data_IF_363700790901
#
_entry.id   IF_363700790901
#
_cell.length_a   1.000
_cell.length_b   1.000
_cell.length_c   1.000
_cell.angle_alpha   90.00
_cell.angle_beta   90.00
_cell.angle_gamma   90.00
#
_symmetry.space_group_name_H-M   'P 1'
#
loop_
_entity.id
_entity.type
_entity.pdbx_description
1 polymer ?
#
# COMPACT_ATOMS: atom_id res chain seq x y z
N UNK A 1 -1.58 -11.78 -1.58
CA UNK A 1 0.05 -12.64 -0.91
C UNK A 1 1.20 -11.85 -1.78
N UNK A 2 2.23 -11.83 -0.49
CA UNK A 2 3.02 -11.45 -0.83
C UNK A 2 4.27 -12.33 -0.30
N UNK A 3 5.39 -12.88 -1.39
CA UNK A 3 6.58 -12.90 -0.64
C UNK A 3 5.79 -14.53 0.13
N UNK A 4 6.56 -15.45 0.93
CA UNK A 4 6.56 -16.62 1.50
C UNK A 4 7.50 -17.70 0.73
N UNK A 5 7.42 -19.04 1.69
CA UNK A 5 8.83 -19.70 1.64
C UNK A 5 7.71 -21.15 1.14
N UNK A 6 8.53 -21.74 -0.43
CA UNK A 6 7.98 -22.86 -0.75
C UNK A 6 8.54 -24.07 -0.24
N UNK A 7 10.38 -23.65 0.39
CA UNK A 7 10.97 -25.09 0.80
C UNK A 7 12.20 -23.93 1.29
N UNK A 8 12.82 -24.81 1.98
CA UNK A 8 14.13 -23.98 2.75
C UNK A 8 14.71 -23.17 1.33
N UNK A 9 15.20 -23.77 0.49
CA UNK A 9 15.90 -23.47 -0.28
C UNK A 9 14.77 -22.29 -1.68
N UNK A 10 13.96 -21.94 -1.43
CA UNK A 10 12.96 -21.46 -2.08
C UNK A 10 12.46 -20.47 -1.90
N UNK A 11 12.41 -19.08 -1.76
CA UNK A 11 11.86 -18.29 -1.24
C UNK A 11 10.93 -17.57 -2.08
N UNK A 12 10.04 -16.61 -2.14
CA UNK A 12 8.88 -15.87 -3.19
C UNK A 12 9.40 -14.50 -3.10
N UNK A 13 8.96 -13.72 -4.05
CA UNK A 13 9.83 -12.83 -4.34
C UNK A 13 8.49 -11.61 -4.84
N UNK A 14 7.36 -12.67 -5.39
CA UNK A 14 6.40 -12.02 -6.35
C UNK A 14 5.19 -11.72 -5.15
N UNK A 15 4.52 -10.73 -5.36
CA UNK A 15 2.89 -10.57 -4.97
C UNK A 15 2.29 -10.47 -5.50
N UNK A 16 0.68 -11.29 -5.30
CA UNK A 16 0.09 -11.81 -5.97
C UNK A 16 -1.21 -10.95 -5.19
N UNK A 17 -2.25 -10.62 -5.94
CA UNK A 17 -3.58 -10.52 -6.00
C UNK A 17 -4.98 -11.46 -5.85
N UNK A 18 -5.60 -11.77 -4.76
CA UNK A 18 -7.02 -12.72 -5.59
C UNK A 18 -8.22 -11.56 -6.19
N UNK A 19 -8.54 -11.50 -7.31
CA UNK A 19 -10.10 -11.24 -7.46
C UNK A 19 -10.83 -11.99 -7.28
N UNK A 20 -12.00 -11.92 -5.81
CA UNK A 20 -13.05 -12.41 -5.26
C UNK A 20 -14.27 -12.60 -6.34
N UNK A 21 -14.74 -11.67 -6.92
CA UNK A 21 -15.75 -11.50 -7.86
C UNK A 21 -15.48 -12.60 -8.82
N UNK A 22 -14.22 -12.77 -9.54
CA UNK A 22 -13.47 -13.66 -10.79
C UNK A 22 -13.13 -15.30 -10.25
N UNK A 23 -12.61 -15.06 -9.03
CA UNK A 23 -11.83 -16.05 -8.47
C UNK A 23 -10.65 -16.30 -9.10
N UNK A 24 -10.14 -15.37 -9.22
CA UNK A 24 -8.63 -15.39 -10.15
C UNK A 24 -7.37 -14.52 -9.19
N UNK A 25 -6.31 -15.80 -9.51
CA UNK A 25 -5.17 -14.83 -8.89
C UNK A 25 -4.55 -14.00 -9.82
N UNK A 26 -4.21 -12.73 -9.69
CA UNK A 26 -3.56 -11.51 -10.69
C UNK A 26 -2.15 -11.54 -10.06
N UNK A 27 -1.26 -11.81 -10.78
CA UNK A 27 0.08 -11.47 -10.47
C UNK A 27 0.63 -10.04 -10.69
N UNK A 28 0.84 -9.54 -9.50
CA UNK A 28 1.58 -7.64 -9.73
C UNK A 28 2.70 -7.46 -10.16
N UNK A 29 2.74 -6.14 -11.25
CA UNK A 29 4.02 -6.43 -11.59
C UNK A 29 5.20 -5.35 -10.68
N UNK A 30 5.04 -6.09 -9.51
CA UNK A 30 5.79 -5.40 -8.53
C UNK A 30 6.06 -6.98 -7.39
N UNK A 31 7.58 -6.64 -6.93
CA UNK A 31 8.34 -7.75 -6.18
C UNK A 31 9.50 -6.94 -5.59
N UNK A 32 9.45 -8.35 -4.25
CA UNK A 32 10.72 -7.71 -3.42
C UNK A 32 12.28 -8.42 -4.35
N UNK A 33 13.10 -7.10 -3.73
CA UNK A 33 14.25 -7.33 -4.35
C UNK A 33 14.78 -8.66 -3.74
N UNK A 34 15.12 -9.33 -2.45
CA UNK A 34 15.25 -10.69 -2.46
C UNK A 34 13.67 -11.47 -2.08
N UNK A 35 14.13 -12.46 -1.68
CA UNK A 35 12.62 -13.45 -1.18
C UNK A 35 12.48 -13.21 0.79
N UNK A 36 11.35 -13.07 0.45
CA UNK A 36 10.99 -12.80 1.48
C UNK A 36 9.78 -13.64 2.33
N UNK A 37 9.63 -14.04 3.76
CA UNK A 37 8.65 -14.74 4.47
C UNK A 37 9.11 -13.65 6.00
N UNK A 38 7.48 -13.90 6.37
CA UNK A 38 6.87 -13.91 8.07
C UNK A 38 7.63 -11.96 8.18
N UNK A 39 7.00 -11.32 7.56
CA UNK A 39 6.85 -10.25 6.89
C UNK A 39 5.41 -9.34 7.86
N UNK A 40 5.51 -8.61 8.35
CA UNK A 40 4.34 -7.43 8.22
C UNK A 40 3.43 -7.02 6.90
N UNK A 41 2.23 -7.10 6.90
CA UNK A 41 2.13 -5.94 5.30
C UNK A 41 1.03 -5.19 5.59
N UNK A 42 0.32 -3.85 5.18
CA UNK A 42 -0.50 -3.39 5.20
C UNK A 42 -0.86 -2.37 3.84
N UNK A 43 -2.22 -2.97 3.36
CA UNK A 43 -2.74 -2.07 2.76
C UNK A 43 -3.24 -1.10 2.97
N UNK A 44 -2.94 0.24 2.30
CA UNK A 44 -3.69 1.47 2.79
C UNK A 44 -3.74 2.42 1.26
N UNK A 45 -4.87 3.02 1.23
CA UNK A 45 -5.86 3.77 0.34
C UNK A 45 -6.28 2.95 -0.73
N UNK A 46 -6.25 1.61 -0.75
CA UNK A 46 -5.90 0.21 -1.81
C UNK A 46 -5.08 0.63 -3.06
N UNK A 47 -4.00 1.27 -2.47
CA UNK A 47 -3.27 1.81 -3.47
C UNK A 47 -1.66 1.42 -3.22
N UNK A 48 -1.45 1.18 -1.82
CA UNK A 48 -0.13 0.90 -0.88
C UNK A 48 -0.08 -0.16 -0.45
N UNK A 49 0.75 -1.50 -1.16
CA UNK A 49 1.20 -2.32 0.09
C UNK A 49 2.20 -1.80 0.75
N UNK A 50 2.57 -1.65 1.66
CA UNK A 50 3.06 -1.66 2.88
C UNK A 50 3.84 -2.88 3.46
N UNK A 51 5.20 -3.07 3.43
CA UNK A 51 5.88 -4.20 3.85
C UNK A 51 6.99 -4.29 4.77
N UNK A 52 7.19 -4.48 6.04
CA UNK A 52 7.67 -4.16 7.76
C UNK A 52 8.34 -5.81 7.60
N UNK A 53 9.82 -5.41 7.32
CA UNK A 53 10.53 -6.76 8.58
C UNK A 53 10.47 -7.63 7.57
N UNK A 54 10.59 -9.08 7.95
CA UNK A 54 10.99 -10.06 6.86
C UNK A 54 12.15 -11.00 7.28
N UNK A 55 12.18 -11.84 6.80
CA UNK A 55 13.26 -12.55 6.93
C UNK A 55 13.29 -13.27 5.45
N UNK A 56 14.73 -13.54 5.17
CA UNK A 56 15.41 -13.72 3.51
C UNK A 56 16.89 -15.00 3.98
N UNK A 57 17.14 -15.60 2.78
CA UNK A 57 18.08 -16.80 2.72
C UNK A 57 18.54 -16.85 3.33
N UNK A 58 19.71 -15.40 3.31
CA UNK A 58 20.92 -14.71 3.99
C UNK A 58 21.17 -13.82 4.95
N UNK A 59 20.44 -13.44 6.23
CA UNK A 59 19.99 -12.55 6.71
C UNK A 59 19.44 -12.49 7.83
N UNK A 60 19.24 -12.04 8.89
CA UNK A 60 18.28 -12.01 10.12
C UNK A 60 17.72 -10.86 10.14
N UNK A 61 16.33 -10.85 9.92
CA UNK A 61 15.60 -9.55 10.12
C UNK A 61 15.90 -8.26 10.22
N UNK A 62 15.54 -7.57 8.71
CA UNK A 62 16.06 -6.27 8.35
C UNK A 62 14.64 -5.90 9.19
N UNK A 63 15.05 -4.49 9.70
CA UNK A 63 13.28 -3.79 9.47
C UNK A 63 13.18 -2.61 8.78
N UNK A 64 13.19 -3.29 7.61
CA UNK A 64 13.02 -2.60 6.18
C UNK A 64 11.63 -2.53 6.02
N UNK A 65 11.29 -1.14 5.75
CA UNK A 65 10.03 -0.92 5.49
C UNK A 65 9.86 -0.52 3.75
N UNK A 66 9.28 -1.38 2.94
CA UNK A 66 8.93 -1.77 1.77
C UNK A 66 7.62 -1.57 1.55
N UNK A 67 7.49 0.00 0.19
CA UNK A 67 6.33 0.43 -0.12
C UNK A 67 6.37 -0.27 -1.57
N UNK A 68 5.06 -0.98 -2.14
CA UNK A 68 4.53 -1.14 -3.58
C UNK A 68 3.59 0.24 -3.88
N UNK A 69 3.86 0.40 -4.96
CA UNK A 69 1.99 0.48 -5.72
C UNK A 69 1.51 -0.36 -6.13
N UNK A 70 -0.08 -0.96 -5.64
CA UNK A 70 -0.02 -2.00 -6.04
C UNK A 70 -1.39 -1.67 -7.08
N UNK A 71 -1.86 -0.36 -6.52
CA UNK A 71 -3.19 0.00 -7.86
C UNK A 71 -2.73 1.47 -7.95
N UNK A 72 -2.99 2.54 -9.56
CA UNK A 72 -2.49 3.49 -9.51
C UNK A 72 -3.72 4.02 -8.59
N UNK A 73 -3.49 5.58 -7.96
CA UNK A 73 -4.68 6.51 -7.62
C UNK A 73 -5.54 6.61 -8.06
N UNK A 74 -6.56 7.35 -7.65
CA UNK A 74 -7.69 7.12 -9.07
C UNK A 74 -7.49 9.13 -8.91
N UNK A 75 -7.56 9.73 -9.99
CA UNK A 75 -7.97 10.89 -10.08
C UNK A 75 -8.22 11.81 -8.98
N UNK A 76 -9.72 10.87 -8.77
CA UNK A 76 -9.86 11.71 -7.23
C UNK A 76 -9.06 11.68 -6.39
N UNK A 77 -8.64 10.66 -5.71
CA UNK A 77 -7.35 11.07 -4.78
C UNK A 77 -6.05 11.64 -4.63
N UNK A 78 -5.81 11.46 -6.33
CA UNK A 78 -4.63 12.97 -6.82
C UNK A 78 -5.38 14.02 -6.14
N UNK A 79 -6.33 14.34 -6.90
CA UNK A 79 -6.75 15.71 -5.98
C UNK A 79 -7.06 16.02 -5.08
N UNK A 80 -7.59 15.13 -4.04
CA UNK A 80 -8.12 15.22 -2.75
C UNK A 80 -6.57 15.65 -2.05
N UNK A 81 -5.74 14.73 -2.13
CA UNK A 81 -4.20 14.91 -1.59
C UNK A 81 -3.56 16.28 -1.78
N UNK A 82 -3.77 16.43 -3.32
CA UNK A 82 -3.69 18.41 -3.71
C UNK A 82 -3.88 19.42 -3.26
N UNK A 83 -5.23 18.91 -2.91
CA UNK A 83 -6.09 20.27 -2.25
C UNK A 83 -5.65 20.20 -0.82
N UNK A 84 -5.57 18.86 0.02
CA UNK A 84 -5.40 19.07 1.44
C UNK A 84 -3.96 19.47 1.19
N UNK A 85 -2.93 19.63 0.62
CA UNK A 85 -1.89 20.35 0.96
C UNK A 85 -1.67 22.03 0.88
N UNK A 86 -3.16 22.88 0.24
CA UNK A 86 -3.24 23.97 -0.40
C UNK A 86 -3.56 24.22 1.15
N UNK A 87 -2.58 25.48 1.66
CA UNK A 87 -2.83 26.86 2.74
C UNK A 87 -4.20 27.26 2.65
N UNK A 88 -5.16 27.28 1.37
CA UNK A 88 -6.30 28.02 1.72
C UNK A 88 -7.70 27.52 2.06
N UNK A 89 -7.36 26.16 2.25
CA UNK A 89 -8.46 25.15 2.62
C UNK A 89 -8.68 25.13 4.11
N UNK A 90 -6.88 25.49 4.64
CA UNK A 90 -7.31 25.56 6.42
C UNK A 90 -7.40 26.90 6.86
N UNK A 91 -8.02 27.62 5.71
CA UNK A 91 -8.42 28.93 6.52
C UNK A 91 -9.66 29.07 5.64
N UNK A 92 -10.11 28.27 4.74
CA UNK A 92 -11.59 28.47 4.50
C UNK A 92 -12.46 26.59 4.27
N UNK A 93 -12.19 25.76 5.12
CA UNK A 93 -12.58 24.64 5.33
C UNK A 93 -14.11 24.48 5.64
N UNK A 94 -14.87 26.02 6.15
CA UNK A 94 -16.16 26.22 6.31
C UNK A 94 -17.10 26.17 5.32
N UNK A 95 -16.40 26.48 3.91
CA UNK A 95 -16.87 26.76 2.29
C UNK A 95 -16.89 25.44 1.76
N UNK A 96 -15.98 24.05 2.09
CA UNK A 96 -16.38 23.22 1.50
C UNK A 96 -17.84 22.73 1.75
N UNK A 97 -18.12 22.04 0.73
CA UNK A 97 -19.07 21.30 1.09
C UNK A 97 -19.34 19.94 2.16
N UNK A 98 -20.06 19.25 3.21
CA UNK A 98 -20.00 19.14 4.55
C UNK A 98 -18.78 16.78 3.98
N UNK A 99 -19.29 16.56 2.90
CA UNK A 99 -19.20 15.38 2.17
C UNK A 99 -16.85 15.41 2.15
N UNK A 100 -16.75 17.13 1.80
CA UNK A 100 -15.35 17.37 1.68
C UNK A 100 -14.62 17.21 2.63
N UNK A 101 -15.46 17.98 4.02
CA UNK A 101 -15.03 18.30 5.34
C UNK A 101 -14.54 16.82 6.06
N UNK A 102 -15.28 16.34 6.08
CA UNK A 102 -15.76 14.67 6.34
C UNK A 102 -13.99 14.20 5.90
N UNK A 103 -14.11 14.13 4.55
CA UNK A 103 -13.28 12.96 3.74
C UNK A 103 -11.43 13.78 3.79
N UNK A 104 -11.12 15.39 4.22
CA UNK A 104 -10.34 15.96 4.53
C UNK A 104 -9.66 15.67 5.11
N UNK A 105 -10.59 15.47 6.89
CA UNK A 105 -10.22 15.36 8.26
C UNK A 105 -9.44 16.57 8.63
N UNK A 106 -10.07 17.61 8.03
CA UNK A 106 -9.71 19.21 8.23
C UNK A 106 -10.22 19.77 9.79
N UNK A 107 -11.03 18.98 10.68
CA UNK A 107 -11.37 19.19 11.91
C UNK A 107 -10.48 17.90 12.82
N UNK A 108 -9.82 17.11 12.55
CA UNK A 108 -9.48 16.59 13.35
C UNK A 108 -7.91 17.10 14.47
#
# INVERSE_FOLDING_TARGET
MSGGIISPLEICKDIWRIDLERLEWIKLDCRFKEGKYYHLTSLVDDSYLYCLGGDHSKNIYRNELQKFTVEPKTLYRLCIESIQHLPILRIRAEYLPPFFQDELDINA
#
